data_IF_416760256320
#
_entry.id   IF_416760256320
#
_cell.length_a   1.000
_cell.length_b   1.000
_cell.length_c   1.000
_cell.angle_alpha   90.00
_cell.angle_beta   90.00
_cell.angle_gamma   90.00
#
_symmetry.space_group_name_H-M   'P 1'
#
loop_
_entity.id
_entity.type
_entity.pdbx_description
1 polymer ?
#
# COMPACT_ATOMS: atom_id res chain seq x y z
N UNK A 1 -19.69 -5.28 -3.84
CA UNK A 1 -19.77 -6.51 -4.55
C UNK A 1 -18.03 -6.74 -4.23
N UNK A 2 -17.66 -7.31 -4.19
CA UNK A 2 -16.14 -7.39 -3.99
C UNK A 2 -15.43 -7.56 -5.34
N UNK A 3 -14.47 -6.66 -5.17
CA UNK A 3 -13.40 -6.50 -6.38
C UNK A 3 -12.92 -7.90 -7.25
N UNK A 4 -12.57 -8.84 -8.33
CA UNK A 4 -12.00 -9.83 -8.43
C UNK A 4 -10.37 -9.50 -8.49
N UNK A 5 -9.49 -10.39 -8.43
CA UNK A 5 -7.75 -9.80 -8.85
C UNK A 5 -7.51 -9.22 -9.99
N UNK A 6 -8.49 -9.69 -11.28
CA UNK A 6 -8.57 -9.16 -12.67
C UNK A 6 -8.70 -7.68 -12.42
N UNK A 7 -9.48 -7.44 -11.58
CA UNK A 7 -9.95 -5.83 -11.48
C UNK A 7 -8.34 -4.98 -10.85
N UNK A 8 -7.96 -5.53 -9.79
CA UNK A 8 -7.09 -5.03 -9.41
C UNK A 8 -5.78 -4.93 -10.89
N UNK A 9 -5.12 -5.73 -11.54
CA UNK A 9 -4.41 -5.55 -12.31
C UNK A 9 -4.65 -4.91 -13.27
N UNK A 10 -6.22 -4.75 -13.85
CA UNK A 10 -6.73 -3.97 -14.30
C UNK A 10 -6.31 -2.69 -13.98
N UNK A 11 -6.69 -2.08 -12.61
CA UNK A 11 -6.40 -0.83 -12.11
C UNK A 11 -4.94 -0.46 -12.20
N UNK A 12 -4.34 -1.41 -11.46
CA UNK A 12 -3.24 -1.31 -11.72
C UNK A 12 -2.22 -1.17 -12.79
N UNK A 13 -2.38 -1.99 -13.93
CA UNK A 13 -1.43 -1.43 -15.20
C UNK A 13 -2.66 -0.13 -16.08
N UNK A 14 -3.03 0.63 -14.92
CA UNK A 14 -3.79 1.92 -15.49
C UNK A 14 -2.88 2.91 -15.07
N UNK A 15 -2.67 2.85 -13.34
CA UNK A 15 -2.26 3.56 -12.51
C UNK A 15 -0.52 3.70 -13.12
N UNK A 16 0.14 2.67 -13.36
CA UNK A 16 1.49 2.31 -14.26
C UNK A 16 1.60 3.37 -15.35
N UNK A 17 0.53 2.88 -16.14
CA UNK A 17 0.83 3.98 -17.30
C UNK A 17 0.32 5.65 -17.09
N UNK A 18 -0.34 5.99 -16.05
CA UNK A 18 -0.62 7.18 -15.90
C UNK A 18 0.92 7.69 -15.22
N UNK A 19 1.35 7.18 -14.24
CA UNK A 19 2.73 7.16 -13.59
C UNK A 19 3.45 8.26 -14.29
N UNK A 20 3.46 7.22 -15.73
CA UNK A 20 4.79 7.50 -16.74
C UNK A 20 4.50 9.42 -17.01
N UNK A 21 4.02 9.18 -17.81
CA UNK A 21 3.05 10.56 -18.37
C UNK A 21 2.66 12.11 -17.56
N UNK A 22 2.27 11.32 -16.16
CA UNK A 22 2.03 12.33 -15.06
C UNK A 22 3.48 13.18 -14.71
N UNK A 23 4.62 11.91 -14.03
CA UNK A 23 5.77 12.44 -14.12
C UNK A 23 6.71 13.26 -15.04
N UNK A 24 6.59 12.83 -16.06
CA UNK A 24 6.70 13.93 -17.40
C UNK A 24 6.72 15.34 -17.55
N UNK A 25 4.87 15.53 -17.30
CA UNK A 25 4.49 16.66 -17.05
C UNK A 25 4.41 17.37 -16.07
N UNK A 26 4.50 16.87 -14.62
CA UNK A 26 5.08 17.60 -13.83
C UNK A 26 6.49 18.10 -13.57
N UNK A 27 7.24 17.04 -14.47
CA UNK A 27 9.07 17.72 -14.12
C UNK A 27 9.06 19.12 -15.21
N UNK A 28 8.22 19.05 -16.33
CA UNK A 28 7.96 20.35 -17.27
C UNK A 28 7.46 21.51 -16.83
N UNK A 29 6.61 21.19 -16.16
CA UNK A 29 5.67 22.18 -15.24
C UNK A 29 6.63 23.29 -14.27
N UNK A 30 7.20 22.08 -13.71
CA UNK A 30 8.44 22.61 -12.27
C UNK A 30 9.59 23.66 -13.24
N UNK A 31 10.07 22.88 -14.05
CA UNK A 31 11.01 23.90 -15.59
C UNK A 31 10.15 25.29 -15.47
N UNK A 32 8.88 25.17 -15.95
CA UNK A 32 7.82 26.41 -16.54
C UNK A 32 8.11 27.41 -15.04
N UNK A 33 7.99 26.74 -14.12
CA UNK A 33 7.48 27.36 -12.88
C UNK A 33 8.91 28.26 -12.55
N UNK A 34 9.74 27.43 -12.24
CA UNK A 34 11.39 27.65 -11.87
C UNK A 34 11.55 29.16 -13.18
N UNK A 35 11.62 28.35 -14.41
CA UNK A 35 12.28 29.81 -15.15
C UNK A 35 11.75 30.90 -15.43
N UNK A 36 10.02 30.74 -15.68
CA UNK A 36 8.93 31.85 -16.45
C UNK A 36 8.03 31.98 -15.14
N UNK A 37 8.22 31.40 -13.67
CA UNK A 37 7.28 32.02 -12.82
C UNK A 37 5.78 30.89 -13.51
N UNK A 38 5.73 30.74 -14.32
CA UNK A 38 4.40 29.80 -14.76
C UNK A 38 3.77 28.70 -13.55
N UNK A 39 2.41 28.97 -13.23
CA UNK A 39 1.87 28.10 -12.61
C UNK A 39 1.43 26.38 -13.06
N UNK A 40 1.09 25.64 -12.06
CA UNK A 40 0.96 24.62 -12.93
C UNK A 40 -0.84 24.34 -13.23
N UNK A 41 -1.06 23.90 -14.36
CA UNK A 41 -1.73 24.12 -15.24
C UNK A 41 -3.39 23.19 -14.31
N UNK A 42 -4.70 23.89 -14.26
CA UNK A 42 -5.32 23.21 -13.55
C UNK A 42 -5.56 21.89 -14.09
N UNK A 43 -5.16 21.44 -15.33
CA UNK A 43 -5.98 19.70 -15.59
C UNK A 43 -4.62 19.18 -15.08
N UNK A 44 -3.66 19.34 -14.81
CA UNK A 44 -2.02 18.78 -14.35
C UNK A 44 -2.69 18.70 -12.45
N UNK A 45 -2.83 19.39 -12.15
CA UNK A 45 -3.68 19.32 -10.64
C UNK A 45 -4.50 18.40 -10.48
N UNK A 46 -5.97 18.42 -11.54
CA UNK A 46 -6.85 17.26 -11.54
C UNK A 46 -6.62 15.90 -11.87
N UNK A 47 -5.32 15.85 -12.72
CA UNK A 47 -4.65 14.43 -13.00
C UNK A 47 -3.92 13.84 -12.24
N UNK A 48 -2.92 14.87 -11.53
CA UNK A 48 -2.30 14.64 -10.17
C UNK A 48 -3.08 14.05 -8.88
N UNK A 49 -4.48 14.74 -8.77
CA UNK A 49 -5.66 14.66 -7.45
C UNK A 49 -6.25 12.99 -8.19
N UNK A 50 -6.16 12.96 -8.89
CA UNK A 50 -7.32 11.53 -9.51
C UNK A 50 -6.73 10.35 -9.36
N UNK A 51 -4.84 10.51 -10.13
CA UNK A 51 -3.64 9.56 -9.86
C UNK A 51 -3.95 9.25 -8.22
N UNK A 52 -3.70 10.09 -7.32
CA UNK A 52 -3.43 9.73 -5.77
C UNK A 52 -4.57 9.17 -5.49
N UNK A 53 -6.30 10.18 -6.12
CA UNK A 53 -6.98 9.02 -5.29
C UNK A 53 -7.50 7.39 -5.91
N UNK A 54 -6.77 7.33 -6.82
CA UNK A 54 -7.21 6.44 -7.63
C UNK A 54 -6.15 4.86 -7.00
N UNK A 55 -4.44 5.64 -7.10
CA UNK A 55 -3.90 5.17 -6.49
C UNK A 55 -4.08 4.35 -4.82
N UNK A 56 -4.53 5.22 -3.78
CA UNK A 56 -5.27 5.26 -2.64
C UNK A 56 -6.35 4.48 -2.88
N UNK A 57 -7.51 4.64 -3.45
CA UNK A 57 -8.10 3.41 -3.43
C UNK A 57 -8.02 1.76 -3.92
N UNK A 58 -6.86 2.05 -4.68
CA UNK A 58 -6.43 0.41 -4.93
C UNK A 58 -5.52 -0.03 -4.02
N UNK A 59 -4.68 0.64 -3.18
CA UNK A 59 -4.01 0.67 -2.07
C UNK A 59 -4.94 -0.01 -0.60
N UNK A 60 -6.22 0.38 -0.69
CA UNK A 60 -6.93 0.03 0.31
C UNK A 60 -7.77 -1.17 -0.07
N UNK A 61 -8.42 -1.40 -1.63
CA UNK A 61 -8.48 -2.65 -2.00
C UNK A 61 -7.79 -4.00 -1.78
N UNK A 62 -6.65 -3.35 -1.85
CA UNK A 62 -5.77 -4.48 -1.38
C UNK A 62 -5.36 -5.05 -0.12
N UNK A 63 -5.44 -3.77 0.60
CA UNK A 63 -5.04 -4.20 2.34
C UNK A 63 -6.56 -4.64 2.47
N UNK A 64 -7.96 -4.16 2.42
CA UNK A 64 -9.08 -4.88 3.02
C UNK A 64 -9.03 -6.39 2.89
N UNK A 65 -8.29 -7.27 2.10
CA UNK A 65 -8.45 -8.76 1.82
C UNK A 65 -7.14 -9.49 2.36
N UNK A 66 -5.79 -8.60 2.71
CA UNK A 66 -4.91 -9.02 3.73
C UNK A 66 -4.58 -8.53 4.71
N UNK A 67 -4.37 -8.90 5.74
CA UNK A 67 -4.24 -8.69 7.46
C UNK A 67 -3.12 -7.55 8.02
N UNK A 68 -3.60 -6.44 8.68
CA UNK A 68 -3.21 -5.73 9.44
C UNK A 68 -1.66 -5.38 9.38
N UNK A 69 -1.08 -4.47 8.43
CA UNK A 69 0.06 -4.11 8.30
C UNK A 69 0.08 -2.36 8.55
N UNK A 70 1.18 -1.92 9.19
CA UNK A 70 1.20 -0.85 9.40
C UNK A 70 1.42 0.38 8.53
N UNK A 71 0.77 1.52 8.91
CA UNK A 71 0.91 2.95 7.17
C UNK A 71 2.60 2.82 7.41
N UNK A 72 2.83 2.36 5.79
CA UNK A 72 4.26 3.16 5.19
C UNK A 72 3.51 3.20 4.13
N UNK A 73 4.45 4.62 3.29
CA UNK A 73 4.14 5.11 2.21
C UNK A 73 4.63 4.42 1.32
N UNK A 74 4.16 2.83 1.07
CA UNK A 74 4.20 2.00 -0.05
C UNK A 74 4.34 2.86 -1.19
N UNK A 75 5.25 2.21 -2.41
CA UNK A 75 5.72 2.77 -3.98
C UNK A 75 4.66 1.63 -4.76
N UNK A 76 4.25 2.28 -5.66
CA UNK A 76 3.53 2.17 -6.94
C UNK A 76 4.29 0.37 -6.90
N UNK A 77 5.69 0.41 -7.22
CA UNK A 77 6.28 -0.71 -7.21
C UNK A 77 6.05 -2.20 -6.13
N UNK A 78 5.72 -1.54 -4.84
CA UNK A 78 5.87 -2.25 -3.72
C UNK A 78 4.23 -2.62 -3.36
N UNK A 79 3.60 -2.17 -4.03
CA UNK A 79 1.61 -2.61 -4.57
C UNK A 79 2.05 -3.22 -5.64
N UNK A 80 3.09 -3.08 -6.79
CA UNK A 80 2.69 -4.38 -7.55
C UNK A 80 3.25 -5.98 -7.00
N UNK A 81 4.55 -5.84 -6.06
CA UNK A 81 5.16 -6.75 -5.61
C UNK A 81 3.67 -7.16 -4.83
N UNK A 82 2.63 -6.74 -3.98
CA UNK A 82 2.26 -7.58 -3.00
C UNK A 82 0.91 -7.77 -3.57
N UNK A 83 0.51 -7.49 -5.09
CA UNK A 83 -0.49 -8.14 -5.57
C UNK A 83 0.26 -9.70 -6.68
N UNK A 84 1.42 -9.31 -6.83
CA UNK A 84 2.02 -10.81 -7.25
C UNK A 84 2.05 -11.78 -6.32
N UNK A 85 2.23 -11.28 -4.47
CA UNK A 85 2.30 -11.79 -3.96
C UNK A 85 1.15 -12.41 -3.52
N UNK A 86 -0.29 -11.75 -3.43
CA UNK A 86 -1.58 -12.20 -3.28
C UNK A 86 -2.25 -12.91 -3.69
N UNK A 87 -1.45 -13.08 -5.42
CA UNK A 87 -2.15 -14.16 -6.43
C UNK A 87 -1.90 -15.05 -5.78
N UNK A 88 -0.45 -15.65 -5.80
CA UNK A 88 0.14 -16.56 -5.09
C UNK A 88 -0.57 -16.86 -3.98
N UNK A 89 -1.25 -18.49 -3.54
CA UNK A 89 -1.84 -17.83 -2.11
C UNK A 89 -0.63 -18.28 -1.41
N UNK A 90 -0.41 -17.21 0.00
CA UNK A 90 -0.03 -17.14 0.84
C UNK A 90 0.12 -18.84 1.61
N UNK A 91 0.51 -19.91 1.29
CA UNK A 91 0.99 -21.38 1.49
C UNK A 91 1.51 -21.63 2.58
N UNK A 92 1.27 -20.32 3.67
CA UNK A 92 1.78 -20.72 4.75
C UNK A 92 1.02 -21.67 6.00
N UNK A 93 0.61 -22.26 6.01
CA UNK A 93 0.22 -23.52 6.76
C UNK A 93 0.94 -24.51 6.18
N UNK A 94 0.76 -25.08 4.93
CA UNK A 94 1.35 -25.94 4.31
C UNK A 94 2.62 -26.00 4.38
N UNK A 95 2.90 -24.60 4.26
CA UNK A 95 4.43 -24.14 4.07
C UNK A 95 5.17 -24.93 5.47
N UNK A 96 4.47 -24.51 6.48
CA UNK A 96 4.52 -24.80 7.77
C UNK A 96 4.64 -26.34 8.50
N UNK A 97 3.48 -26.86 8.07
CA UNK A 97 3.45 -28.52 7.63
C UNK A 97 4.58 -28.71 6.84
N UNK A 98 4.89 -28.20 5.82
CA UNK A 98 6.63 -28.78 4.74
C UNK A 98 7.55 -28.83 5.50
N UNK A 99 7.74 -27.50 6.50
CA UNK A 99 9.05 -27.54 7.23
C UNK A 99 8.95 -28.77 8.31
N UNK A 100 7.93 -28.57 9.27
CA UNK A 100 7.22 -29.34 9.73
C UNK A 100 7.79 -30.91 9.76
N UNK A 101 7.24 -31.76 8.39
CA UNK A 101 7.66 -32.60 7.87
C UNK A 101 9.13 -33.06 7.57
N UNK A 102 9.72 -32.29 7.35
CA UNK A 102 11.33 -32.03 7.14
C UNK A 102 11.94 -32.32 8.49
N UNK A 103 11.48 -31.55 9.61
CA UNK A 103 12.28 -31.69 10.77
C UNK A 103 12.22 -32.96 11.36
N UNK A 104 10.51 -33.36 11.21
CA UNK A 104 10.38 -34.25 11.55
C UNK A 104 10.96 -35.79 11.26
N UNK A 105 11.38 -35.57 9.62
CA UNK A 105 12.47 -36.39 9.23
C UNK A 105 13.36 -36.57 9.53
N UNK A 106 14.58 -35.31 9.84
CA UNK A 106 15.40 -35.42 10.09
C UNK A 106 15.92 -36.01 11.74
N UNK A 107 14.57 -35.93 12.36
CA UNK A 107 15.29 -36.39 13.64
C UNK A 107 14.32 -37.74 13.78
N UNK A 108 14.29 -38.42 13.15
CA UNK A 108 14.00 -39.91 12.78
C UNK A 108 15.03 -40.32 11.73
N UNK A 109 16.11 -40.06 11.80
CA UNK A 109 17.47 -40.53 11.47
C UNK A 109 18.24 -41.05 12.52
N UNK A 110 18.92 -42.13 12.18
CA UNK A 110 19.98 -42.63 12.98
C UNK A 110 21.13 -43.14 12.20
N UNK A 111 22.30 -43.78 13.16
CA UNK A 111 23.65 -44.20 12.57
C UNK A 111 23.50 -45.56 12.63
N UNK A 112 23.43 -46.36 11.42
CA UNK A 112 23.43 -47.83 11.50
C UNK A 112 24.49 -48.63 12.41
N UNK A 113 25.19 -48.40 12.23
CA UNK A 113 26.61 -48.75 13.48
C UNK A 113 26.88 -48.38 14.88
N UNK A 114 26.35 -47.24 15.21
CA UNK A 114 26.37 -46.39 16.67
C UNK A 114 25.31 -45.62 17.28
N UNK A 115 24.36 -46.49 18.51
CA UNK A 115 23.56 -45.68 19.10
C UNK A 115 23.88 -44.39 19.66
N UNK A 116 25.16 -44.07 19.49
CA UNK A 116 25.25 -41.75 20.00
C UNK A 116 26.39 -42.23 19.25
N UNK A 117 25.71 -40.36 17.99
CA UNK A 117 26.88 -40.26 16.96
C UNK A 117 26.94 -38.69 17.06
N UNK A 118 27.21 -37.91 17.88
CA UNK A 118 27.60 -36.78 18.16
C UNK A 118 27.06 -35.57 17.08
N UNK A 119 27.41 -35.65 15.85
CA UNK A 119 27.36 -35.16 15.00
C UNK A 119 26.17 -34.90 14.09
N UNK A 120 25.71 -36.11 14.45
CA UNK A 120 24.23 -36.38 14.07
C UNK A 120 22.69 -35.75 14.75
N UNK A 121 23.44 -36.01 16.37
CA UNK A 121 23.14 -35.54 18.01
C UNK A 121 22.86 -34.07 17.70
N UNK A 122 23.69 -33.45 17.23
CA UNK A 122 24.01 -31.91 17.09
C UNK A 122 22.81 -31.16 16.06
N UNK A 123 23.18 -32.03 14.43
CA UNK A 123 21.78 -32.04 13.97
C UNK A 123 20.22 -32.04 14.32
N UNK A 124 20.09 -32.80 15.35
CA UNK A 124 19.07 -33.53 15.86
C UNK A 124 18.68 -31.83 16.80
N UNK A 125 19.65 -31.54 17.60
CA UNK A 125 19.00 -30.30 18.33
C UNK A 125 18.91 -29.03 17.78
N UNK A 126 20.07 -28.97 16.52
CA UNK A 126 19.53 -28.04 15.63
C UNK A 126 17.99 -28.11 15.17
N UNK A 127 17.39 -29.36 14.74
CA UNK A 127 16.19 -29.23 14.05
C UNK A 127 15.13 -29.22 15.18
N UNK A 128 15.63 -29.77 16.62
CA UNK A 128 14.04 -29.53 17.26
C UNK A 128 14.14 -28.22 17.76
N UNK A 129 15.01 -27.26 17.79
CA UNK A 129 14.96 -26.32 18.42
C UNK A 129 14.18 -25.19 17.14
N UNK A 130 14.72 -25.06 15.79
CA UNK A 130 13.54 -24.81 14.77
C UNK A 130 12.38 -25.46 14.91
N UNK A 131 12.31 -26.88 15.08
CA UNK A 131 10.32 -27.29 15.68
C UNK A 131 9.90 -26.74 16.70
N UNK A 132 10.78 -26.06 17.83
CA UNK A 132 9.99 -25.52 18.89
C UNK A 132 9.90 -24.14 18.72
N UNK A 133 10.53 -23.29 17.97
CA UNK A 133 10.71 -21.87 17.43
C UNK A 133 9.27 -21.72 16.55
N UNK A 134 9.37 -22.96 15.15
CA UNK A 134 7.84 -23.05 14.69
C UNK A 134 6.42 -23.60 15.48
N UNK A 135 6.95 -23.66 16.55
CA UNK A 135 5.35 -24.08 17.42
C UNK A 135 5.14 -23.58 18.28
N UNK A 136 5.87 -22.49 18.68
CA UNK A 136 6.16 -21.39 20.01
C UNK A 136 5.34 -19.59 18.70
N UNK A 137 6.25 -19.66 17.80
CA UNK A 137 5.55 -18.33 16.89
C UNK A 137 4.84 -18.96 15.73
N UNK A 138 3.42 -18.79 15.68
CA UNK A 138 2.44 -19.06 14.72
C UNK A 138 2.55 -18.65 13.55
N UNK A 139 3.13 -16.68 13.47
CA UNK A 139 2.10 -15.41 12.84
C UNK A 139 3.53 -15.10 12.19
N UNK A 140 4.37 -15.24 12.52
CA UNK A 140 5.88 -14.77 11.72
C UNK A 140 7.15 -15.79 11.44
N UNK A 141 7.65 -15.96 9.94
CA UNK A 141 8.60 -16.93 9.97
C UNK A 141 10.14 -16.74 10.16
N UNK A 142 10.62 -16.91 10.57
CA UNK A 142 12.44 -16.73 10.83
C UNK A 142 12.80 -17.30 9.18
N UNK A 143 13.81 -16.47 8.74
CA UNK A 143 14.67 -16.53 7.40
C UNK A 143 14.84 -17.95 6.91
N UNK A 144 15.46 -18.41 8.48
CA UNK A 144 15.97 -20.06 8.60
C UNK A 144 14.60 -20.82 7.87
N UNK A 145 13.53 -21.01 8.00
CA UNK A 145 12.05 -21.68 8.17
C UNK A 145 11.83 -21.39 6.38
N UNK A 146 12.14 -20.40 5.87
CA UNK A 146 11.63 -20.00 4.61
C UNK A 146 13.09 -20.49 3.81
N UNK A 147 14.32 -20.75 4.23
CA UNK A 147 15.25 -21.57 3.72
C UNK A 147 15.27 -22.87 3.37
N UNK A 148 14.08 -23.29 4.55
CA UNK A 148 14.26 -24.69 4.72
C UNK A 148 12.67 -25.57 4.01
N UNK A 149 11.92 -24.77 4.06
CA UNK A 149 11.03 -24.77 3.07
C UNK A 149 11.50 -24.51 1.70
N UNK A 150 12.34 -23.62 0.76
CA UNK A 150 13.13 -23.81 -0.27
C UNK A 150 14.03 -24.66 -0.70
N UNK A 151 14.54 -25.73 0.33
CA UNK A 151 15.79 -26.64 0.31
C UNK A 151 17.12 -26.35 0.64
N UNK A 152 17.16 -24.84 0.51
CA UNK A 152 18.55 -24.21 0.98
C UNK A 152 18.78 -24.53 2.40
N UNK A 153 18.22 -25.02 3.33
CA UNK A 153 19.05 -24.80 4.77
C UNK A 153 19.83 -26.21 4.59
N UNK A 154 20.62 -26.27 5.64
CA UNK A 154 21.59 -27.07 5.97
C UNK A 154 20.94 -28.64 6.17
N UNK A 155 19.86 -28.76 7.08
CA UNK A 155 19.17 -30.00 7.15
C UNK A 155 18.21 -30.58 6.21
N UNK A 156 17.70 -29.44 5.47
CA UNK A 156 17.33 -29.77 3.73
C UNK A 156 18.17 -30.45 3.42
N UNK A 157 19.22 -29.67 3.09
CA UNK A 157 20.71 -30.76 2.33
C UNK A 157 21.48 -32.01 2.91
N UNK A 158 20.94 -32.02 4.03
CA UNK A 158 21.60 -33.23 4.84
C UNK A 158 20.25 -34.74 4.68
N UNK A 159 18.76 -34.17 4.51
CA UNK A 159 17.90 -35.13 4.11
C UNK A 159 17.82 -35.53 2.34
N UNK A 160 18.45 -34.73 1.79
CA UNK A 160 18.51 -34.76 0.22
C UNK A 160 19.88 -36.03 0.04
N UNK A 161 21.10 -35.50 0.86
CA UNK A 161 22.13 -36.30 0.65
C UNK A 161 21.98 -38.23 1.35
N UNK A 162 20.92 -38.17 2.18
CA UNK A 162 20.42 -39.79 2.67
C UNK A 162 18.91 -40.13 1.91
N UNK A 163 18.40 -39.61 1.47
CA UNK A 163 16.54 -39.99 0.88
C UNK A 163 17.37 -40.01 -0.78
N UNK A 164 17.54 -39.06 -0.98
CA UNK A 164 18.31 -39.14 -2.67
C UNK A 164 19.75 -39.82 -3.07
N UNK A 165 20.37 -39.58 -2.59
CA UNK A 165 22.24 -39.66 -2.38
C UNK A 165 22.98 -40.13 -3.68
N UNK A 166 21.99 -41.58 -4.05
CA UNK A 166 22.51 -42.50 -4.65
C UNK A 166 22.28 -41.98 -6.03
N UNK A 167 21.52 -40.87 -6.38
CA UNK A 167 20.33 -40.11 -8.00
C UNK A 167 21.08 -38.88 -8.03
N UNK A 168 22.25 -38.12 -6.96
CA UNK A 168 22.59 -37.09 -7.13
C UNK A 168 23.64 -36.87 -7.99
N UNK A 169 23.53 -35.85 -8.85
CA UNK A 169 25.04 -35.57 -9.84
C UNK A 169 26.08 -35.01 -8.92
N UNK A 170 27.20 -35.48 -9.11
CA UNK A 170 28.43 -35.25 -8.54
C UNK A 170 28.42 -33.72 -8.11
N UNK A 171 28.15 -32.37 -8.91
CA UNK A 171 28.41 -31.34 -9.13
C UNK A 171 27.24 -30.92 -7.82
N UNK A 172 25.61 -31.42 -7.71
CA UNK A 172 24.93 -31.16 -6.80
C UNK A 172 25.61 -31.94 -5.37
N UNK A 173 25.85 -33.06 -5.60
CA UNK A 173 26.45 -33.80 -3.91
C UNK A 173 27.33 -32.76 -3.62
N UNK A 174 28.81 -32.33 -3.73
CA UNK A 174 29.82 -31.59 -3.82
C UNK A 174 29.37 -30.38 -3.06
N UNK A 175 28.39 -29.64 -3.17
CA UNK A 175 27.78 -28.51 -3.03
C UNK A 175 26.73 -28.62 -1.90
N UNK A 176 26.33 -30.00 -1.33
CA UNK A 176 25.32 -29.96 -0.31
C UNK A 176 26.69 -31.08 0.83
N UNK A 177 27.67 -31.76 0.70
CA UNK A 177 28.21 -31.61 1.15
C UNK A 177 28.51 -31.05 1.65
N UNK A 178 29.64 -29.77 1.17
CA UNK A 178 30.12 -29.03 1.86
C UNK A 178 29.44 -28.08 2.86
N UNK A 179 27.93 -28.14 2.18
CA UNK A 179 27.15 -27.25 3.69
C UNK A 179 26.80 -27.65 4.34
N UNK A 180 26.91 -29.06 4.18
CA UNK A 180 26.51 -29.97 5.34
C UNK A 180 27.90 -29.61 6.73
N UNK A 181 28.67 -30.31 5.97
CA UNK A 181 30.24 -30.47 6.40
C UNK A 181 30.43 -28.85 7.12
N UNK A 182 29.73 -28.26 6.59
CA UNK A 182 30.10 -26.88 7.50
C UNK A 182 29.18 -25.85 8.53
N UNK A 183 28.14 -27.15 8.70
CA UNK A 183 27.23 -26.49 9.59
C UNK A 183 26.88 -27.88 10.41
N UNK A 184 27.89 -29.17 10.55
CA UNK A 184 26.96 -30.33 11.35
C UNK A 184 28.83 -31.01 11.22
N UNK A 185 29.52 -30.63 10.39
CA UNK A 185 31.46 -31.25 10.61
C UNK A 185 31.44 -32.61 9.46
N UNK A 186 32.72 -32.23 9.11
CA UNK A 186 32.89 -33.78 8.21
C UNK A 186 32.31 -34.92 8.60
N UNK A 187 32.69 -35.32 9.83
CA UNK A 187 31.96 -36.43 10.40
C UNK A 187 30.69 -36.90 10.25
N UNK A 188 29.88 -36.08 10.07
CA UNK A 188 28.44 -36.41 9.32
C UNK A 188 28.20 -36.66 7.97
N UNK A 189 28.95 -35.89 6.95
CA UNK A 189 29.14 -36.05 5.70
C UNK A 189 29.71 -36.98 5.57
N UNK A 190 30.71 -37.61 6.03
CA UNK A 190 31.53 -39.21 5.80
C UNK A 190 30.83 -40.26 6.34
N UNK A 191 29.84 -39.79 7.28
CA UNK A 191 29.23 -40.96 7.33
C UNK A 191 27.58 -41.04 6.56
N UNK A 192 27.13 -39.95 5.57
CA UNK A 192 25.93 -39.79 4.53
C UNK A 192 27.05 -40.54 3.75
N UNK A 193 27.90 -40.09 3.16
CA UNK A 193 28.68 -40.60 1.63
C UNK A 193 29.17 -42.52 1.94
N UNK A 194 29.12 -42.97 3.13
CA UNK A 194 28.62 -44.17 3.77
C UNK A 194 27.72 -45.35 3.40
N UNK A 195 26.58 -44.34 3.78
CA UNK A 195 25.46 -44.97 3.58
C UNK A 195 25.44 -45.76 4.94
N UNK A 196 25.85 -44.73 6.32
CA UNK A 196 25.80 -45.33 7.37
C UNK A 196 24.68 -44.31 8.45
N UNK A 197 23.97 -43.36 7.83
CA UNK A 197 22.97 -42.42 8.00
C UNK A 197 21.51 -43.51 7.84
N UNK A 198 21.20 -43.64 8.44
CA UNK A 198 19.43 -44.20 7.72
C UNK A 198 18.30 -44.02 8.37
N UNK A 199 17.14 -43.48 7.59
CA UNK A 199 15.80 -43.46 8.27
C UNK A 199 15.23 -44.69 9.67
N UNK A 200 15.02 -44.10 10.67
CA UNK A 200 14.24 -45.55 11.31
C UNK A 200 12.84 -46.00 11.10
N UNK A 201 12.41 -46.55 10.49
CA UNK A 201 11.61 -47.23 10.51
C UNK A 201 10.95 -47.84 11.29
N UNK A 202 10.06 -47.56 11.90
CA UNK A 202 8.67 -48.20 13.08
C UNK A 202 8.40 -49.47 12.90
N UNK A 203 9.13 -50.33 12.11
CA UNK A 203 8.43 -51.95 11.82
C UNK A 203 8.96 -52.57 12.42
N UNK A 204 8.47 -53.87 12.72
CA UNK A 204 8.93 -55.04 13.39
C UNK A 204 9.26 -55.69 11.77
N UNK A 205 9.62 -57.24 12.14
CA UNK A 205 10.19 -58.12 11.20
C UNK A 205 11.33 -58.04 10.76
N UNK A 206 13.17 -58.15 11.24
CA UNK A 206 13.02 -59.92 10.54
C UNK A 206 13.37 -60.07 9.20
N UNK A 207 15.26 -60.03 9.03
CA UNK A 207 15.99 -60.71 7.96
C UNK A 207 15.49 -60.98 6.68
N UNK A 208 17.12 -60.57 6.11
CA UNK A 208 18.06 -61.60 5.25
C UNK A 208 18.64 -60.80 4.48
N UNK A 209 19.93 -61.56 3.92
CA UNK A 209 21.05 -61.85 2.63
C UNK A 209 21.49 -60.51 2.38
N UNK A 210 22.51 -60.59 1.55
CA UNK A 210 23.70 -59.47 1.04
C UNK A 210 23.67 -59.52 -0.57
N UNK A 211 24.12 -58.20 -1.43
CA UNK A 211 24.43 -58.40 -2.85
C UNK A 211 25.36 -58.73 -3.44
N UNK A 212 26.34 -58.54 -4.48
CA UNK A 212 25.71 -57.95 -5.45
C UNK A 212 25.56 -58.01 -7.09
N UNK A 213 25.75 -57.18 -8.24
CA UNK A 213 25.98 -56.98 -9.44
C UNK A 213 25.74 -56.71 -10.35
N UNK A 214 25.70 -55.92 -11.41
CA UNK A 214 26.36 -56.22 -12.73
C UNK A 214 25.95 -54.43 -13.59
N UNK A 215 27.01 -54.23 -14.56
CA UNK A 215 26.86 -52.50 -15.32
C UNK A 215 26.21 -52.39 -16.45
N UNK A 216 25.75 -51.88 -17.26
CA UNK A 216 26.70 -51.58 -18.34
C UNK A 216 27.30 -50.55 -18.65
N UNK A 217 28.61 -50.17 -19.34
CA UNK A 217 28.82 -49.64 -20.20
C UNK A 217 28.84 -48.09 -20.62
N UNK A 218 29.96 -47.43 -21.21
CA UNK A 218 29.84 -46.07 -21.74
C UNK A 218 30.66 -46.59 -23.02
N UNK A 219 30.27 -44.99 -24.09
CA UNK A 219 30.35 -45.19 -25.31
C UNK A 219 30.40 -43.53 -25.18
N UNK A 220 31.91 -43.22 -26.31
CA UNK A 220 32.35 -41.95 -26.34
C UNK A 220 32.66 -42.01 -27.56
N UNK A 221 33.08 -40.88 -28.40
CA UNK A 221 34.14 -40.19 -29.63
C UNK A 221 32.35 -40.07 -30.93
N UNK A 222 32.75 -39.20 -31.59
CA UNK A 222 33.16 -38.21 -31.53
C UNK A 222 33.25 -36.66 -32.26
N UNK A 223 34.37 -35.08 -31.49
CA UNK A 223 34.58 -33.73 -32.70
C UNK A 223 35.61 -34.75 -33.12
N UNK A 224 36.14 -34.09 -34.62
CA UNK A 224 36.55 -32.31 -34.41
C UNK A 224 36.56 -31.80 -35.68
N UNK A 225 36.38 -30.14 -35.21
CA UNK A 225 37.26 -29.39 -36.38
C UNK A 225 36.42 -28.82 -37.57
N UNK A 226 36.36 -27.58 -37.74
CA UNK A 226 37.19 -26.69 -37.78
C UNK A 226 36.75 -25.34 -38.43
N UNK A 227 37.29 -23.92 -37.58
CA UNK A 227 37.83 -22.72 -38.52
C UNK A 227 36.52 -21.69 -38.32
N UNK A 228 37.07 -20.27 -38.44
CA UNK A 228 36.37 -19.25 -38.22
C UNK A 228 37.22 -18.18 -39.09
N UNK A 229 37.23 -16.93 -39.63
CA UNK A 229 35.94 -15.62 -39.15
C UNK A 229 36.48 -14.77 -40.19
N UNK A 230 35.62 -13.61 -39.98
CA UNK A 230 35.30 -12.50 -40.51
C UNK A 230 34.36 -12.03 -41.24
N UNK A 231 34.10 -10.29 -40.86
CA UNK A 231 34.58 -9.41 -40.40
C UNK A 231 33.54 -8.23 -40.82
N UNK A 232 34.33 -6.56 -40.48
CA UNK A 232 33.21 -5.49 -40.07
C UNK A 232 32.75 -4.08 -41.43
N UNK A 233 31.55 -3.72 -41.46
CA UNK A 233 31.63 -2.18 -42.52
C UNK A 233 30.50 -1.60 -41.76
N UNK A 234 29.94 -0.52 -41.34
CA UNK A 234 31.03 1.03 -41.56
C UNK A 234 30.08 2.01 -42.52
N UNK A 235 29.28 2.24 -41.79
CA UNK A 235 28.63 3.88 -42.36
C UNK A 235 28.55 4.83 -43.89
N UNK A 236 28.59 5.79 -43.54
CA UNK A 236 27.26 6.62 -43.19
C UNK A 236 26.33 7.43 -44.35
N UNK A 237 25.59 8.71 -44.06
CA UNK A 237 25.22 10.00 -44.46
C UNK A 237 23.65 10.08 -44.90
N UNK A 238 23.06 11.03 -45.16
CA UNK A 238 23.58 12.85 -44.54
C UNK A 238 22.47 13.72 -45.10
N UNK A 239 21.97 14.63 -44.15
CA UNK A 239 20.83 16.25 -44.66
C UNK A 239 20.80 16.42 -45.65
N UNK A 240 18.97 16.83 -45.53
CA UNK A 240 18.56 18.30 -45.88
C UNK A 240 18.66 19.12 -47.11
N UNK A 241 17.55 20.39 -47.73
CA UNK A 241 16.96 21.05 -46.84
C UNK A 241 15.57 21.37 -47.95
N UNK A 242 14.16 21.64 -48.19
CA UNK A 242 13.69 22.72 -48.13
C UNK A 242 12.30 23.09 -47.82
N UNK A 243 11.89 24.16 -47.97
CA UNK A 243 10.72 25.35 -47.44
C UNK A 243 11.06 26.48 -48.45
N UNK A 244 9.70 27.52 -48.68
CA UNK A 244 8.68 27.72 -47.82
C UNK A 244 7.74 27.68 -49.08
N UNK A 245 6.39 28.66 -49.16
CA UNK A 245 6.85 29.65 -49.50
C UNK A 245 5.48 30.29 -47.93
N UNK A 246 5.38 31.77 -47.70
CA UNK A 246 4.55 33.33 -46.81
C UNK A 246 3.61 33.76 -47.30
N UNK A 247 2.38 34.26 -46.62
CA UNK A 247 1.50 35.41 -46.81
C UNK A 247 0.28 35.74 -45.36
N UNK A 248 0.09 36.50 -45.14
CA UNK A 248 0.26 37.82 -44.55
C UNK A 248 -0.57 38.68 -43.98
N UNK A 249 -0.28 39.92 -43.31
CA UNK A 249 -2.02 40.23 -42.84
C UNK A 249 -2.60 40.97 -41.53
N UNK A 250 -0.94 41.66 -41.22
CA UNK A 250 -1.20 43.39 -40.43
C UNK A 250 -2.36 43.41 -39.70
N UNK A 251 -2.13 44.29 -38.27
CA UNK A 251 -2.32 45.09 -37.24
C UNK A 251 -4.21 45.43 -37.07
N UNK A 252 -4.38 45.66 -35.74
CA UNK A 252 -5.35 46.71 -34.98
C UNK A 252 -5.15 46.67 -33.66
N UNK A 253 -5.20 47.96 -32.70
CA UNK A 253 -5.00 47.43 -31.66
C UNK A 253 -6.68 48.94 -30.79
N UNK A 254 -6.30 48.91 -29.18
CA UNK A 254 -7.25 48.89 -28.90
C UNK A 254 -8.75 48.36 -27.73
N UNK A 255 -8.90 48.72 -26.61
CA UNK A 255 -8.63 49.53 -25.54
C UNK A 255 -9.43 50.09 -24.26
N UNK A 256 -9.03 49.55 -23.09
CA UNK A 256 -9.98 50.35 -22.27
C UNK A 256 -11.62 50.06 -21.70
N UNK A 257 -12.13 49.37 -20.20
CA UNK A 257 -13.02 49.78 -19.92
C UNK A 257 -13.15 51.76 -19.40
N UNK A 258 -14.18 51.91 -19.05
CA UNK A 258 -15.95 50.79 -18.22
C UNK A 258 -16.93 51.73 -19.03
N UNK A 259 -18.09 51.07 -18.46
CA UNK A 259 -19.55 52.12 -18.23
C UNK A 259 -20.08 51.71 -16.84
N UNK A 260 -20.44 52.23 -16.06
CA UNK A 260 -21.66 52.24 -15.17
C UNK A 260 -23.41 52.21 -15.42
N UNK A 261 -24.11 51.47 -14.80
CA UNK A 261 -25.41 51.44 -14.85
C UNK A 261 -26.23 51.57 -13.56
N UNK A 262 -27.06 52.27 -12.90
CA UNK A 262 -27.48 52.52 -12.06
C UNK A 262 -28.98 52.03 -12.44
N UNK A 263 -29.67 51.23 -11.82
CA UNK A 263 -31.33 50.47 -12.09
C UNK A 263 -31.70 50.43 -10.74
N UNK A 264 -33.36 51.28 -10.24
CA UNK A 264 -33.73 51.06 -8.79
C UNK A 264 -34.91 51.17 -8.86
N UNK A 265 -35.50 49.55 -8.77
CA UNK A 265 -37.04 48.99 -7.85
C UNK A 265 -37.02 48.17 -7.18
N UNK A 266 -38.34 47.94 -6.40
CA UNK A 266 -38.49 46.74 -5.68
C UNK A 266 -38.03 46.58 -4.74
N UNK A 267 -38.66 46.50 -3.69
CA UNK A 267 -38.24 46.69 -2.63
C UNK A 267 -38.62 45.33 -1.29
N UNK A 268 -38.18 43.85 -1.78
CA UNK A 268 -38.21 42.68 -1.78
C UNK A 268 -37.52 42.98 -0.12
N UNK A 269 -38.02 42.80 1.18
CA UNK A 269 -37.18 42.64 2.43
C UNK A 269 -35.66 41.26 2.37
N UNK A 270 -34.98 41.60 1.23
CA UNK A 270 -34.21 40.97 1.51
C UNK A 270 -33.44 40.59 2.62
N UNK A 271 -33.86 39.40 3.53
CA UNK A 271 -32.71 39.22 4.57
C UNK A 271 -31.25 39.18 4.36
N UNK A 272 -30.61 39.71 4.99
CA UNK A 272 -29.26 39.99 4.77
C UNK A 272 -28.33 38.67 5.20
N UNK A 273 -27.88 38.30 3.83
CA UNK A 273 -26.51 36.93 3.98
C UNK A 273 -26.25 36.77 5.78
N UNK A 274 -26.34 35.98 6.38
CA UNK A 274 -25.70 35.89 7.93
C UNK A 274 -24.64 35.26 7.33
N UNK A 275 -23.92 36.07 8.09
CA UNK A 275 -22.06 35.69 7.83
C UNK A 275 -21.77 34.74 8.76
N UNK A 276 -20.55 33.78 8.58
CA UNK A 276 -20.16 33.13 9.55
C UNK A 276 -18.41 33.11 9.38
N UNK A 277 -18.27 32.94 10.59
CA UNK A 277 -16.73 32.41 10.84
C UNK A 277 -16.63 31.36 10.92
N UNK A 278 -15.64 30.55 10.66
CA UNK A 278 -15.33 28.88 10.52
C UNK A 278 -13.67 28.70 10.97
N UNK A 279 -13.52 28.26 12.02
CA UNK A 279 -12.42 28.28 12.69
C UNK A 279 -12.15 26.41 12.53
N UNK A 280 -10.99 25.91 11.61
CA UNK A 280 -10.62 24.33 11.66
C UNK A 280 -9.41 24.01 12.68
N UNK A 281 -9.23 23.22 12.60
CA UNK A 281 -7.38 22.74 13.54
C UNK A 281 -7.29 21.56 12.41
N UNK A 282 -6.40 21.90 11.72
CA UNK A 282 -5.94 20.75 10.81
C UNK A 282 -4.95 19.76 10.86
N UNK A 283 -4.57 18.59 11.06
CA UNK A 283 -3.18 18.11 10.80
C UNK A 283 -2.30 18.80 10.47
N UNK A 284 -1.19 18.47 11.23
CA UNK A 284 0.13 19.40 10.71
C UNK A 284 0.31 20.71 10.03
N UNK A 285 -1.02 21.39 10.36
CA UNK A 285 -1.18 22.82 9.58
C UNK A 285 -1.74 23.68 10.34
N UNK A 286 -2.32 23.44 11.58
CA UNK A 286 -2.70 23.93 12.70
C UNK A 286 -3.95 24.99 12.70
N UNK A 287 -4.48 25.56 13.18
CA UNK A 287 -5.46 26.30 13.17
C UNK A 287 -5.73 27.15 12.23
N UNK A 288 -6.35 27.30 11.31
CA UNK A 288 -7.26 28.26 10.33
C UNK A 288 -8.69 28.97 10.15
N UNK A 289 -8.68 29.65 9.62
CA UNK A 289 -9.95 30.43 9.97
C UNK A 289 -10.57 31.31 8.27
N UNK A 290 -11.93 30.66 8.20
CA UNK A 290 -12.48 31.03 6.70
C UNK A 290 -13.60 31.81 6.86
N UNK A 291 -14.44 31.78 5.72
CA UNK A 291 -15.90 32.80 5.54
C UNK A 291 -16.99 31.78 5.59
N UNK A 292 -17.96 31.94 5.46
CA UNK A 292 -19.70 31.39 4.90
C UNK A 292 -18.98 30.80 3.76
N UNK A 293 -20.21 29.70 3.26
CA UNK A 293 -19.37 29.25 1.78
C UNK A 293 -18.06 28.48 1.63
N UNK A 294 -16.83 28.92 2.33
CA UNK A 294 -15.61 29.03 2.02
C UNK A 294 -15.28 26.83 2.20
N UNK A 295 -14.54 26.75 1.30
CA UNK A 295 -14.19 25.41 1.74
C UNK A 295 -12.97 25.66 3.02
N UNK A 296 -13.04 25.03 4.86
CA UNK A 296 -12.37 25.31 5.62
C UNK A 296 -11.74 23.83 5.76
N UNK A 297 -10.09 23.16 4.81
CA UNK A 297 -9.61 22.37 5.22
C UNK A 297 -9.03 22.08 4.11
N UNK A 298 -8.52 20.87 3.69
CA UNK A 298 -7.71 20.28 3.00
C UNK A 298 -7.79 19.29 2.13
N UNK A 299 -8.76 19.40 0.74
CA UNK A 299 -9.57 18.31 0.00
C UNK A 299 -8.33 17.37 -0.52
N UNK A 300 -8.23 15.91 -0.24
CA UNK A 300 -7.85 15.35 -1.19
C UNK A 300 -6.06 15.23 -0.72
N UNK A 301 -5.55 15.75 0.35
CA UNK A 301 -4.13 16.47 0.60
C UNK A 301 -3.87 15.16 1.75
N UNK A 302 -4.78 14.45 2.74
CA UNK A 302 -4.86 13.67 3.50
C UNK A 302 -4.59 13.69 4.62
N UNK A 303 -4.88 15.13 5.34
CA UNK A 303 -5.13 15.61 6.60
C UNK A 303 -6.54 15.85 7.07
N UNK A 304 -6.41 15.04 8.33
CA UNK A 304 -7.66 15.30 9.25
C UNK A 304 -7.78 16.41 9.26
N UNK A 305 -9.28 17.13 9.97
CA UNK A 305 -9.70 18.11 10.79
C UNK A 305 -9.44 17.11 12.20
N UNK A 306 -8.82 17.82 13.38
CA UNK A 306 -8.48 17.44 14.84
C UNK A 306 -9.64 18.30 15.21
N UNK A 307 -10.60 19.24 14.69
CA UNK A 307 -11.88 19.60 15.17
C UNK A 307 -11.99 21.02 14.79
N UNK A 308 -12.97 21.69 14.91
CA UNK A 308 -13.43 22.81 14.21
C UNK A 308 -14.37 24.01 15.38
N UNK A 309 -14.62 24.97 14.90
CA UNK A 309 -15.56 26.35 15.58
C UNK A 309 -16.16 26.87 14.85
N UNK A 310 -17.70 27.39 15.09
CA UNK A 310 -18.38 28.31 14.66
C UNK A 310 -19.00 29.16 15.06
N UNK A 311 -19.09 30.38 14.57
CA UNK A 311 -19.45 31.70 15.15
C UNK A 311 -20.27 32.48 13.86
N UNK A 312 -21.06 33.12 14.68
CA UNK A 312 -22.33 33.69 13.60
C UNK A 312 -21.85 35.45 13.25
N UNK A 313 -21.29 35.91 11.90
CA UNK A 313 -20.51 36.97 12.49
C UNK A 313 -20.81 38.09 11.24
N UNK A 314 -21.35 38.66 11.06
CA UNK A 314 -21.94 39.84 12.21
C UNK A 314 -23.16 38.43 13.07
N UNK A 315 -23.22 38.91 14.45
CA UNK A 315 -24.37 37.94 15.52
C UNK A 315 -25.30 38.77 15.14
N UNK A 316 -26.20 37.70 15.05
CA UNK A 316 -27.91 38.21 14.97
C UNK A 316 -28.50 38.24 16.32
N UNK A 317 -29.28 38.79 16.51
CA UNK A 317 -30.07 38.76 17.81
C UNK A 317 -31.08 37.73 17.53
N UNK A 318 -31.14 36.73 18.62
CA UNK A 318 -32.07 35.45 18.73
C UNK A 318 -31.88 34.58 17.84
N UNK A 319 -30.86 34.48 17.14
CA UNK A 319 -30.32 33.70 16.10
C UNK A 319 -28.78 33.11 17.00
N UNK A 320 -28.66 31.73 16.83
CA UNK A 320 -27.28 31.13 17.58
C UNK A 320 -27.44 29.73 17.07
N UNK A 321 -26.36 29.11 17.34
CA UNK A 321 -26.15 27.67 16.56
C UNK A 321 -25.47 26.61 17.50
N UNK A 322 -25.50 25.11 17.47
CA UNK A 322 -24.91 24.38 18.03
C UNK A 322 -24.40 23.14 17.49
N UNK A 323 -23.42 22.60 17.91
CA UNK A 323 -23.05 21.65 16.57
C UNK A 323 -22.01 20.50 17.86
N UNK A 324 -22.26 19.15 17.14
CA UNK A 324 -21.41 18.21 17.49
C UNK A 324 -20.87 17.45 16.57
N UNK A 325 -19.45 16.64 16.81
CA UNK A 325 -18.71 16.01 15.69
C UNK A 325 -18.72 14.23 16.40
N UNK A 326 -18.58 13.43 15.77
CA UNK A 326 -17.69 11.97 15.79
C UNK A 326 -16.43 12.31 15.69
N UNK A 327 -15.66 11.66 16.87
CA UNK A 327 -14.38 11.88 17.24
C UNK A 327 -14.17 10.66 17.24
N UNK A 328 -12.97 9.94 16.14
CA UNK A 328 -12.48 8.50 15.88
C UNK A 328 -12.02 8.36 17.44
N UNK A 329 -12.40 6.94 17.74
CA UNK A 329 -12.11 6.43 19.11
C UNK A 329 -12.91 6.79 20.49
N UNK A 330 -13.20 8.00 20.07
CA UNK A 330 -14.29 8.37 21.26
C UNK A 330 -15.46 8.34 20.92
N UNK A 331 -16.05 8.67 19.94
CA UNK A 331 -17.63 8.26 19.44
C UNK A 331 -18.21 10.17 19.10
N UNK A 332 -19.63 10.09 19.40
CA UNK A 332 -20.09 11.48 19.71
C UNK A 332 -20.26 12.16 21.07
N UNK A 333 -19.57 13.23 20.49
CA UNK A 333 -19.66 14.30 21.52
C UNK A 333 -21.25 14.55 22.03
N UNK A 334 -21.24 15.65 23.18
CA UNK A 334 -22.13 16.09 23.31
C UNK A 334 -22.55 17.80 22.15
N UNK A 335 -23.60 18.29 21.85
CA UNK A 335 -23.96 19.29 21.31
C UNK A 335 -23.17 20.59 22.54
N UNK A 336 -22.30 21.16 21.43
CA UNK A 336 -21.91 22.42 22.34
C UNK A 336 -22.09 23.67 21.59
N UNK A 337 -21.79 24.58 22.23
CA UNK A 337 -22.63 26.35 21.47
C UNK A 337 -21.65 26.59 20.63
N UNK A 338 -22.41 27.66 19.85
CA UNK A 338 -21.41 28.56 18.74
C UNK A 338 -20.35 28.79 19.82
N UNK A 339 -18.95 29.38 19.08
CA UNK A 339 -18.11 29.83 18.94
C UNK A 339 -17.18 28.48 20.35
N UNK A 340 -16.93 27.65 20.75
CA UNK A 340 -16.72 26.84 21.31
C UNK A 340 -16.10 25.88 20.30
N UNK A 341 -14.78 25.16 20.69
CA UNK A 341 -13.99 23.95 19.97
C UNK A 341 -14.67 22.90 20.30
N UNK A 342 -15.11 22.47 19.19
CA UNK A 342 -15.23 20.48 19.36
C UNK A 342 -14.31 20.33 18.24
N UNK A 343 -13.72 19.14 19.11
CA UNK A 343 -12.68 18.27 18.42
C UNK A 343 -11.33 17.62 19.94
N UNK A 344 -10.40 17.29 19.40
CA UNK A 344 -9.03 17.04 20.51
C UNK A 344 -7.94 17.67 19.41
N UNK A 345 -7.71 18.35 19.29
CA UNK A 345 -6.36 18.85 18.46
C UNK A 345 -4.94 18.43 19.11
N UNK A 346 -4.06 18.11 18.04
CA UNK A 346 -2.73 17.71 18.66
C UNK A 346 -3.05 16.17 19.77
N UNK A 347 -3.95 15.28 19.65
CA UNK A 347 -4.33 14.53 20.00
C UNK A 347 -4.04 13.00 19.16
N UNK A 348 -3.79 13.54 18.07
CA UNK A 348 -4.11 12.27 16.67
C UNK A 348 -5.09 11.85 16.56
N UNK A 349 -6.17 12.63 16.77
CA UNK A 349 -7.93 12.06 16.64
C UNK A 349 -8.26 12.92 15.72
N UNK A 350 -8.92 12.23 14.94
CA UNK A 350 -9.60 12.67 13.36
C UNK A 350 -11.03 13.06 13.84
N UNK A 351 -11.76 13.89 13.35
CA UNK A 351 -13.26 14.18 13.15
C UNK A 351 -13.97 12.90 11.95
N UNK A 352 -14.52 12.23 11.89
CA UNK A 352 -15.29 11.29 10.95
C UNK A 352 -16.56 11.85 10.61
N UNK A 353 -17.20 12.93 11.63
CA UNK A 353 -18.57 13.81 10.48
C UNK A 353 -19.06 14.43 11.46
N UNK A 354 -20.08 15.25 11.67
CA UNK A 354 -20.39 15.98 12.60
C UNK A 354 -22.27 16.67 12.17
N UNK A 355 -22.87 17.45 13.09
CA UNK A 355 -23.88 18.23 13.11
C UNK A 355 -24.14 19.10 13.81
N UNK A 356 -25.10 20.05 12.88
CA UNK A 356 -24.93 20.89 13.04
C UNK A 356 -26.61 22.21 13.53
N UNK A 357 -26.96 22.73 14.11
CA UNK A 357 -28.35 23.13 14.10
C UNK A 357 -28.60 24.54 14.53
N UNK A 358 -29.32 25.33 14.22
CA UNK A 358 -29.99 26.64 14.72
C UNK A 358 -31.19 26.47 16.20
N UNK A 359 -29.96 27.70 16.87
CA UNK A 359 -30.99 27.86 17.75
C UNK A 359 -31.56 29.17 18.09
N UNK A 360 -32.19 29.26 19.48
CA UNK A 360 -33.20 30.47 19.47
C UNK A 360 -34.49 31.05 18.50
N UNK A 361 -34.95 32.23 19.14
CA UNK A 361 -36.03 32.28 18.51
C UNK A 361 -36.39 32.83 17.50
N UNK A 362 -35.17 33.06 16.57
CA UNK A 362 -35.03 33.04 15.30
C UNK A 362 -34.90 31.60 14.30
N UNK A 363 -34.59 30.60 14.68
CA UNK A 363 -34.10 29.75 14.37
C UNK A 363 -35.12 29.11 13.05
N UNK A 364 -36.35 29.38 13.27
CA UNK A 364 -37.69 29.00 12.18
C UNK A 364 -36.79 29.60 11.22
N UNK A 365 -36.85 30.90 10.87
CA UNK A 365 -36.49 31.68 9.64
C UNK A 365 -35.64 31.41 8.89
N UNK A 366 -34.65 30.57 9.30
CA UNK A 366 -33.14 30.18 8.65
C UNK A 366 -33.47 29.07 8.58
N UNK A 367 -32.55 28.39 7.57
CA UNK A 367 -31.61 27.04 7.52
C UNK A 367 -30.21 27.27 7.65
N UNK A 368 -29.37 26.05 8.15
CA UNK A 368 -28.26 25.45 8.26
C UNK A 368 -28.00 25.20 7.25
N UNK A 369 -27.00 25.05 6.48
CA UNK A 369 -26.50 24.04 5.55
C UNK A 369 -24.99 23.84 5.59
N UNK A 370 -24.52 22.63 5.16
CA UNK A 370 -23.45 22.14 5.42
C UNK A 370 -22.80 20.94 4.33
N UNK A 371 -21.68 20.58 4.24
CA UNK A 371 -21.13 20.04 3.62
C UNK A 371 -19.49 19.16 4.19
N UNK A 372 -19.30 18.19 3.78
CA UNK A 372 -17.64 17.58 3.62
C UNK A 372 -17.32 17.10 3.15
N UNK A 373 -16.00 17.30 2.75
CA UNK A 373 -15.10 16.16 2.39
C UNK A 373 -14.65 15.08 3.26
N UNK A 374 -15.00 13.67 2.80
CA UNK A 374 -14.55 12.55 3.54
C UNK A 374 -13.65 11.69 3.11
N UNK A 375 -12.73 11.51 3.69
CA UNK A 375 -11.76 10.42 3.00
C UNK A 375 -12.44 9.22 2.40
N UNK A 376 -11.98 8.60 0.63
CA UNK A 376 -12.74 7.69 0.47
C UNK A 376 -13.83 7.97 -0.06
N UNK A 377 -14.69 9.05 0.35
CA UNK A 377 -16.01 8.78 -0.24
C UNK A 377 -16.16 10.03 -0.80
N UNK A 378 -15.45 11.08 -0.76
CA UNK A 378 -15.38 12.45 -1.63
C UNK A 378 -16.49 13.55 -0.63
N UNK A 379 -17.01 14.00 -1.73
CA UNK A 379 -18.14 15.08 -1.23
C UNK A 379 -18.93 14.42 -0.57
N UNK A 380 -19.59 14.86 0.27
CA UNK A 380 -20.90 14.20 0.52
C UNK A 380 -22.30 15.09 0.62
N UNK A 381 -23.32 14.81 0.27
CA UNK A 381 -24.62 15.08 -0.20
C UNK A 381 -24.62 16.56 0.90
N UNK A 382 -25.13 17.91 1.05
CA UNK A 382 -25.68 18.74 1.67
C UNK A 382 -26.24 18.48 2.51
N UNK A 383 -26.12 18.48 3.99
CA UNK A 383 -26.89 18.15 4.95
C UNK A 383 -27.44 19.52 5.36
N UNK A 384 -28.81 19.53 6.23
CA UNK A 384 -29.14 20.58 6.67
C UNK A 384 -29.96 20.53 8.52
N UNK A 385 -30.03 21.48 9.29
CA UNK A 385 -30.48 21.20 10.83
C UNK A 385 -30.31 20.31 11.35
N UNK A 386 -29.20 19.98 11.82
CA UNK A 386 -29.10 18.69 12.72
C UNK A 386 -28.73 17.23 11.91
N UNK A 387 -29.28 17.23 10.66
CA UNK A 387 -28.54 15.62 9.88
C UNK A 387 -27.22 15.65 10.09
N UNK A 388 -26.53 14.71 10.01
CA UNK A 388 -25.42 14.05 10.20
C UNK A 388 -24.95 14.29 9.02
N UNK A 389 -23.48 14.99 8.59
CA UNK A 389 -22.99 14.80 7.56
C UNK A 389 -21.57 14.05 7.74
N UNK A 390 -21.00 13.22 6.90
CA UNK A 390 -20.09 12.55 7.14
C UNK A 390 -20.02 10.59 7.95
N UNK A 391 -19.48 9.99 8.48
CA UNK A 391 -18.99 8.97 8.86
C UNK A 391 -19.05 8.49 10.44
N UNK A 392 -19.91 7.34 10.85
CA UNK A 392 -19.10 7.08 12.38
C UNK A 392 -18.55 5.83 12.46
N UNK A 393 -17.46 5.20 13.23
CA UNK A 393 -17.28 3.90 13.14
C UNK A 393 -16.79 3.51 12.14
N UNK A 394 -16.11 4.47 11.53
CA UNK A 394 -15.63 3.75 9.89
C UNK A 394 -14.17 3.97 9.81
N UNK A 395 -13.32 4.77 10.46
CA UNK A 395 -11.80 5.50 10.05
C UNK A 395 -11.62 6.28 9.10
N UNK A 396 -12.93 6.65 8.49
CA UNK A 396 -13.01 8.33 7.59
C UNK A 396 -12.88 9.41 7.81
N UNK A 397 -11.78 10.14 8.33
CA UNK A 397 -11.83 11.50 8.38
C UNK A 397 -12.74 12.43 7.82
N UNK A 398 -13.08 13.48 8.18
CA UNK A 398 -13.44 14.74 7.53
C UNK A 398 -12.20 15.73 7.00
N UNK A 399 -12.05 15.59 5.59
CA UNK A 399 -10.77 16.62 5.44
C UNK A 399 -11.16 17.86 5.17
N UNK A 400 -12.10 18.71 4.99
CA UNK A 400 -12.72 19.56 5.29
C UNK A 400 -14.20 19.55 5.27
N UNK A 401 -14.79 21.17 5.50
CA UNK A 401 -16.25 21.45 5.91
C UNK A 401 -16.09 22.89 5.05
N UNK A 402 -17.77 22.93 4.80
CA UNK A 402 -18.35 23.97 4.08
C UNK A 402 -19.74 24.36 4.31
N UNK A 403 -19.67 25.56 5.13
CA UNK A 403 -20.75 25.80 5.96
C UNK A 403 -21.84 27.48 5.56
N UNK A 404 -22.77 27.12 5.35
CA UNK A 404 -23.46 28.23 5.41
C UNK A 404 -25.24 28.46 6.00
N UNK A 405 -25.35 29.95 6.20
CA UNK A 405 -27.52 30.10 6.61
C UNK A 405 -27.78 30.24 5.39
N UNK A 406 -29.25 30.00 5.07
CA UNK A 406 -29.58 30.71 4.29
C UNK A 406 -31.01 31.08 4.80
N UNK A 407 -31.62 31.78 4.38
CA UNK A 407 -33.25 32.21 5.00
C UNK A 407 -34.16 31.28 4.80
N UNK A 408 -35.31 31.27 5.24
CA UNK A 408 -36.57 30.36 4.71
C UNK A 408 -37.57 31.57 4.51
N UNK A 409 -38.13 31.04 3.35
CA UNK A 409 -38.80 32.48 2.87
C UNK A 409 -40.50 31.84 3.08
#
# INVERSE_FOLDING_TARGET
MKSTPQTWQQQLSSLSKCHGSLGSDLLQAAQKLQQAGTPLSETLLEELVKYNRDFNRLQQEVITEGESISQVEMSLSDLEKRLHNQIQPNDFPNQRQKALSVLDQVLSLTHKDQGIFESLDSAKHSATQLRTQITHSPTEFSTEVEALVAGVHPLSALLTLVETGESLEDQQWVVLEEQVSASFGKSLAVAISRGKIIRSVSSSELTSSVPPAANPDIVILGEPTSMTPQEVIIVPSMEVPKTPPTIDGTHIVFGNAPISGKSTSAKATRVAPVGLKVGVSIHRLGDREYAAQEYAGTRGQGLPLEGFQISIVPSVPGLSLRYMAHISEVGNTPMISEGQLVGEPGKGRQIEGFAIELTGPQASNYEICYTAHVQNVGDVPVCSNGQFCGTRGKGLRVEGLQVWIQSKA
#
